data_IF_684730054674
#
_entry.id   IF_684730054674
#
_cell.length_a   1.000
_cell.length_b   1.000
_cell.length_c   1.000
_cell.angle_alpha   90.00
_cell.angle_beta   90.00
_cell.angle_gamma   90.00
#
_symmetry.space_group_name_H-M   'P 1'
#
loop_
_entity.id
_entity.type
_entity.pdbx_description
1 polymer ?
#
# COMPACT_ATOMS: atom_id res chain seq x y z
N UNK A 1 -61.70 15.89 -24.29
CA UNK A 1 -61.01 16.66 -24.51
C UNK A 1 -61.06 17.04 -23.15
N UNK A 2 -61.12 17.83 -22.38
CA UNK A 2 -60.24 18.39 -20.64
C UNK A 2 -60.29 17.19 -20.07
N UNK A 3 -60.82 16.33 -20.22
CA UNK A 3 -60.45 14.82 -19.37
C UNK A 3 -58.96 14.06 -19.66
N UNK A 4 -58.60 13.99 -21.47
CA UNK A 4 -57.38 13.73 -21.44
C UNK A 4 -56.23 14.67 -20.90
N UNK A 5 -56.40 15.92 -21.13
CA UNK A 5 -55.94 16.91 -21.03
C UNK A 5 -55.02 16.88 -19.41
N UNK A 6 -55.91 16.44 -18.29
CA UNK A 6 -56.04 15.84 -16.97
C UNK A 6 -54.84 14.65 -16.95
N UNK A 7 -55.47 13.78 -17.79
CA UNK A 7 -54.37 12.56 -17.62
C UNK A 7 -53.31 12.26 -17.92
N UNK A 8 -53.38 13.46 -18.98
CA UNK A 8 -51.63 14.10 -19.36
C UNK A 8 -50.99 14.54 -18.80
N UNK A 9 -51.49 15.58 -17.70
CA UNK A 9 -50.85 16.54 -16.70
C UNK A 9 -50.29 15.59 -15.63
N UNK A 10 -51.06 14.59 -15.18
CA UNK A 10 -51.01 13.79 -14.43
C UNK A 10 -49.88 12.38 -14.54
N UNK A 11 -50.01 12.27 -15.71
CA UNK A 11 -48.48 11.49 -16.31
C UNK A 11 -47.65 12.41 -16.62
N UNK A 12 -47.36 13.78 -16.92
CA UNK A 12 -45.94 15.03 -16.80
C UNK A 12 -45.47 14.79 -15.56
N UNK A 13 -46.47 14.95 -14.39
CA UNK A 13 -46.14 15.22 -13.10
C UNK A 13 -45.15 13.85 -12.44
N UNK A 14 -46.15 13.03 -12.49
CA UNK A 14 -45.38 11.13 -12.51
C UNK A 14 -43.91 11.14 -12.75
N UNK A 15 -43.87 11.88 -14.36
CA UNK A 15 -42.45 11.59 -15.05
C UNK A 15 -41.42 12.30 -14.56
N UNK A 16 -42.09 13.58 -14.09
CA UNK A 16 -41.26 14.59 -13.34
C UNK A 16 -41.00 14.61 -12.14
N UNK A 17 -41.62 14.14 -11.46
CA UNK A 17 -41.16 13.38 -10.51
C UNK A 17 -40.46 12.27 -9.58
N UNK A 18 -40.35 11.22 -10.67
CA UNK A 18 -39.30 10.11 -10.74
C UNK A 18 -38.22 10.88 -11.43
N UNK A 19 -37.80 11.84 -12.43
CA UNK A 19 -36.75 12.29 -12.52
C UNK A 19 -35.76 12.74 -11.54
N UNK A 20 -36.41 13.88 -10.88
CA UNK A 20 -35.68 14.34 -9.54
C UNK A 20 -35.93 13.42 -8.42
N UNK A 21 -36.00 11.81 -8.54
CA UNK A 21 -35.48 10.84 -7.73
C UNK A 21 -34.12 10.51 -8.25
N UNK A 22 -33.99 10.16 -9.27
CA UNK A 22 -32.49 9.78 -10.10
C UNK A 22 -31.45 11.25 -9.71
N UNK A 23 -31.67 12.66 -10.50
CA UNK A 23 -31.12 13.29 -10.17
C UNK A 23 -30.69 13.29 -8.86
N UNK A 24 -30.57 12.90 -7.26
CA UNK A 24 -30.38 13.05 -6.02
C UNK A 24 -29.25 12.27 -5.52
N UNK A 25 -29.90 10.43 -6.23
CA UNK A 25 -28.60 9.42 -6.02
C UNK A 25 -27.51 10.33 -7.16
N UNK A 26 -27.27 10.70 -7.71
CA UNK A 26 -26.05 11.45 -8.47
C UNK A 26 -24.90 12.16 -7.83
N UNK A 27 -25.45 12.89 -6.57
CA UNK A 27 -24.90 13.92 -5.96
C UNK A 27 -24.37 13.78 -4.72
N UNK A 28 -25.07 12.01 -4.51
CA UNK A 28 -24.65 11.87 -2.88
C UNK A 28 -23.42 10.54 -3.63
N UNK A 29 -23.30 10.18 -4.65
CA UNK A 29 -22.57 9.28 -5.29
C UNK A 29 -20.99 9.96 -5.39
N UNK A 30 -21.19 11.35 -6.18
CA UNK A 30 -19.85 11.72 -6.65
C UNK A 30 -19.46 11.89 -5.34
N UNK A 31 -20.19 12.36 -3.76
CA UNK A 31 -19.63 12.94 -2.53
C UNK A 31 -18.93 12.29 -2.13
N UNK A 32 -19.25 10.63 -2.12
CA UNK A 32 -18.46 9.86 -1.14
C UNK A 32 -17.25 9.16 -2.34
N UNK A 33 -17.56 9.85 -3.56
CA UNK A 33 -16.16 9.04 -4.65
C UNK A 33 -14.93 10.15 -4.01
N UNK A 34 -15.22 11.55 -3.94
CA UNK A 34 -14.35 12.40 -3.42
C UNK A 34 -13.78 12.54 -2.65
N UNK A 35 -14.44 11.75 -1.34
CA UNK A 35 -14.10 11.42 0.05
C UNK A 35 -12.92 10.17 -0.10
N UNK A 36 -13.63 8.94 -0.94
CA UNK A 36 -12.42 8.13 -0.62
C UNK A 36 -11.63 8.31 -1.28
N UNK A 37 -11.17 9.28 -2.73
CA UNK A 37 -10.28 9.12 -3.15
C UNK A 37 -9.04 10.09 -2.28
N UNK A 38 -9.34 11.47 -1.55
CA UNK A 38 -8.46 11.91 -0.52
C UNK A 38 -8.48 11.41 1.23
N UNK A 39 -9.05 10.07 1.27
CA UNK A 39 -8.56 9.05 1.99
C UNK A 39 -7.32 8.07 1.32
N UNK A 40 -7.76 7.98 0.32
CA UNK A 40 -6.83 6.62 -0.58
C UNK A 40 -5.19 7.24 -0.59
N UNK A 41 -5.15 8.70 -1.21
CA UNK A 41 -4.23 9.33 -1.24
C UNK A 41 -3.21 9.88 0.26
N UNK A 42 -4.22 9.61 1.15
CA UNK A 42 -3.65 9.86 2.60
C UNK A 42 -2.85 8.74 3.12
N UNK A 43 -3.41 7.89 2.81
CA UNK A 43 -2.86 6.20 3.07
C UNK A 43 -1.58 5.61 2.24
N UNK A 44 -1.93 5.90 1.10
CA UNK A 44 -0.69 5.51 -0.17
C UNK A 44 0.74 6.23 0.24
N UNK A 45 0.50 7.60 0.64
CA UNK A 45 1.28 8.59 1.31
C UNK A 45 2.00 8.00 2.70
N UNK A 46 1.24 7.36 3.37
CA UNK A 46 1.71 7.01 4.57
C UNK A 46 2.28 5.55 4.48
N UNK A 47 1.52 4.98 3.24
CA UNK A 47 2.64 3.84 3.12
C UNK A 47 4.07 4.01 2.65
N UNK A 48 4.11 4.78 1.67
CA UNK A 48 5.70 5.21 0.97
C UNK A 48 6.53 5.56 2.28
N UNK A 49 5.91 6.42 2.62
CA UNK A 49 6.95 6.48 4.16
C UNK A 49 7.52 5.70 5.29
N UNK A 50 6.45 4.71 5.09
CA UNK A 50 6.58 3.15 5.99
C UNK A 50 7.87 2.66 5.44
N UNK A 51 7.05 2.07 3.66
CA UNK A 51 8.03 1.29 3.07
C UNK A 51 9.62 2.14 3.15
N UNK A 52 10.25 3.03 2.81
CA UNK A 52 11.30 4.14 3.01
C UNK A 52 11.68 3.73 4.60
N UNK A 53 11.26 4.09 5.28
CA UNK A 53 11.31 3.72 6.75
C UNK A 53 11.79 2.20 7.24
N UNK A 54 11.38 1.26 6.41
CA UNK A 54 11.61 -0.55 6.43
C UNK A 54 12.80 -0.29 5.87
N UNK A 55 12.84 -0.22 4.46
CA UNK A 55 14.06 0.04 3.95
C UNK A 55 15.47 0.20 4.79
N UNK A 56 15.38 1.66 5.33
CA UNK A 56 16.59 2.31 6.31
C UNK A 56 16.74 1.75 7.31
N UNK A 57 15.81 0.95 7.72
CA UNK A 57 15.95 0.06 8.93
C UNK A 57 16.80 -1.31 8.34
N UNK A 58 16.35 -2.13 7.47
CA UNK A 58 17.58 -3.06 6.97
C UNK A 58 18.66 -2.50 6.45
N UNK A 59 18.82 -1.20 5.58
CA UNK A 59 20.21 -0.93 5.30
C UNK A 59 21.04 -0.80 6.42
N UNK A 60 20.72 -0.42 7.28
CA UNK A 60 20.74 -0.13 9.17
C UNK A 60 21.21 -1.55 9.49
N UNK A 61 20.33 -2.36 9.71
CA UNK A 61 20.51 -3.64 9.79
C UNK A 61 22.35 -4.16 9.41
N UNK A 62 22.05 -4.90 8.17
CA UNK A 62 22.69 -4.84 6.96
C UNK A 62 24.54 -4.17 7.72
N UNK A 63 24.43 -2.82 7.52
CA UNK A 63 25.64 -2.31 7.77
C UNK A 63 26.04 -2.66 9.01
N UNK A 64 25.24 -3.29 10.06
CA UNK A 64 25.97 -3.65 11.36
C UNK A 64 26.35 -4.76 11.68
N UNK A 65 25.35 -5.81 10.48
CA UNK A 65 26.04 -7.32 10.29
C UNK A 65 27.36 -7.41 9.38
N UNK A 66 27.36 -6.35 8.52
CA UNK A 66 29.05 -6.57 8.00
C UNK A 66 30.19 -6.49 9.00
N UNK A 67 29.61 -5.52 9.97
CA UNK A 67 30.60 -4.83 10.90
C UNK A 67 31.24 -5.84 11.88
N UNK A 68 29.70 -6.68 11.95
CA UNK A 68 29.88 -7.65 13.16
C UNK A 68 30.97 -8.79 12.23
N UNK A 69 30.62 -9.26 11.55
CA UNK A 69 30.93 -10.43 10.89
C UNK A 69 32.50 -9.90 10.09
N UNK A 70 32.96 -8.69 9.73
CA UNK A 70 34.57 -8.39 9.27
C UNK A 70 35.40 -7.68 11.03
N UNK A 71 34.73 -7.53 11.65
CA UNK A 71 35.42 -7.18 12.96
C UNK A 71 35.57 -7.78 14.21
N UNK A 72 34.70 -8.16 14.35
CA UNK A 72 34.51 -9.47 15.48
C UNK A 72 34.29 -10.81 15.52
N UNK A 73 34.84 -11.11 13.87
CA UNK A 73 34.54 -12.50 13.39
C UNK A 73 33.12 -13.21 13.53
N UNK A 74 31.97 -12.63 14.17
CA UNK A 74 30.74 -12.91 14.45
C UNK A 74 29.90 -13.89 13.60
N UNK A 75 29.74 -14.85 13.81
CA UNK A 75 29.05 -16.08 12.79
C UNK A 75 28.00 -16.71 13.21
N UNK A 76 26.62 -16.24 12.29
CA UNK A 76 25.37 -16.82 12.98
C UNK A 76 25.44 -18.06 13.34
N UNK A 77 23.84 -18.43 14.37
CA UNK A 77 23.87 -19.60 14.93
C UNK A 77 23.30 -20.48 13.90
N UNK A 78 24.37 -21.55 13.51
CA UNK A 78 24.03 -22.68 12.20
C UNK A 78 24.58 -22.19 10.95
N UNK A 79 25.65 -21.34 10.52
CA UNK A 79 26.63 -21.06 9.45
C UNK A 79 27.78 -21.96 10.18
N UNK A 80 28.47 -22.77 8.67
CA UNK A 80 30.08 -23.50 8.35
C UNK A 80 30.55 -22.55 8.12
N UNK A 81 31.78 -21.56 8.66
CA UNK A 81 32.41 -21.00 8.43
C UNK A 81 33.90 -21.68 8.00
N UNK A 82 34.39 -21.54 6.51
CA UNK A 82 35.50 -21.65 5.89
C UNK A 82 36.36 -21.35 5.83
N UNK A 83 37.40 -21.55 6.56
CA UNK A 83 38.62 -20.32 6.70
C UNK A 83 39.55 -21.30 6.10
N UNK A 84 39.98 -20.46 4.78
CA UNK A 84 41.24 -20.87 3.63
C UNK A 84 42.33 -19.98 4.21
N UNK A 85 43.14 -21.02 5.10
CA UNK A 85 44.56 -20.89 5.38
C UNK A 85 45.14 -21.77 4.21
N UNK A 86 46.53 -20.52 3.86
CA UNK A 86 47.47 -20.54 3.10
C UNK A 86 48.37 -22.25 3.25
N UNK A 87 48.47 -22.65 2.56
CA UNK A 87 49.19 -24.33 2.77
C UNK A 87 50.39 -24.05 2.99
N UNK A 88 51.40 -22.96 3.06
CA UNK A 88 52.55 -22.54 3.16
C UNK A 88 52.73 -22.89 5.08
N UNK A 89 51.52 -22.54 5.97
CA UNK A 89 51.41 -22.72 6.61
C UNK A 89 50.59 -24.17 7.41
N UNK A 90 50.39 -24.78 7.12
CA UNK A 90 50.06 -26.05 7.89
C UNK A 90 51.10 -26.82 7.73
N UNK A 91 51.72 -26.73 8.86
CA UNK A 91 52.92 -27.64 9.68
C UNK A 91 52.58 -28.73 9.58
N UNK A 92 52.79 -29.45 8.43
CA UNK A 92 52.68 -31.10 9.02
C UNK A 92 53.27 -31.80 10.16
N UNK A 93 52.15 -32.10 10.63
CA UNK A 93 51.89 -32.71 12.23
C UNK A 93 52.70 -34.40 11.92
N UNK A 94 54.29 -34.73 12.77
CA UNK A 94 54.81 -35.72 12.52
C UNK A 94 53.91 -37.25 12.83
#
# INVERSE_FOLDING_TARGET
>A
MRIILIVLAILLVLVQIRFWQEVREVRSLRAMVEEQFEENERLEARNEALAAEVEDLRAGLEAIEERARAELGLIRKGEEFFLIVDPEHAEPDP
#
